data_IF_014572639905
#
_entry.id   IF_014572639905
#
_cell.length_a   1.000
_cell.length_b   1.000
_cell.length_c   1.000
_cell.angle_alpha   90.00
_cell.angle_beta   90.00
_cell.angle_gamma   90.00
#
_symmetry.space_group_name_H-M   'P 1'
#
loop_
_entity.id
_entity.type
_entity.pdbx_description
1 polymer ?
#
# COMPACT_ATOMS: atom_id res chain seq x y z
N UNK A 1 8.11 -17.14 -12.43
CA UNK A 1 8.25 -15.55 -12.75
C UNK A 1 7.01 -14.94 -13.05
N UNK A 2 6.28 -14.02 -12.61
CA UNK A 2 4.89 -13.94 -13.16
C UNK A 2 5.01 -12.78 -14.08
N UNK A 3 4.15 -12.95 -15.01
CA UNK A 3 3.92 -11.92 -16.44
C UNK A 3 4.61 -10.52 -16.23
N UNK A 4 4.72 -10.38 -17.94
CA UNK A 4 5.33 -9.04 -18.41
C UNK A 4 4.13 -7.63 -18.40
N UNK A 5 3.45 -7.61 -17.31
CA UNK A 5 2.22 -6.49 -18.20
C UNK A 5 2.05 -6.22 -16.53
N UNK A 6 1.86 -4.60 -16.90
CA UNK A 6 1.56 -3.62 -15.64
C UNK A 6 1.38 -2.49 -16.11
N UNK A 7 0.98 -1.76 -15.10
CA UNK A 7 0.22 0.10 -15.39
C UNK A 7 1.70 0.72 -16.29
N UNK A 8 1.51 1.36 -17.60
CA UNK A 8 2.44 2.34 -17.92
C UNK A 8 1.89 3.41 -17.71
N UNK A 9 2.40 3.72 -16.71
CA UNK A 9 2.91 5.31 -15.86
C UNK A 9 4.21 5.96 -15.71
N UNK A 10 4.38 7.32 -15.47
CA UNK A 10 5.27 7.97 -15.14
C UNK A 10 6.18 7.41 -14.35
N UNK A 11 6.88 7.29 -13.36
CA UNK A 11 7.17 6.83 -11.36
C UNK A 11 6.85 5.72 -11.39
N UNK A 12 6.43 4.67 -12.10
CA UNK A 12 5.58 3.43 -11.82
C UNK A 12 6.55 2.97 -10.50
N UNK A 13 6.47 3.10 -9.24
CA UNK A 13 7.35 2.27 -8.37
C UNK A 13 7.76 -0.08 -8.22
N UNK A 14 8.54 -0.12 -7.90
CA UNK A 14 9.18 -1.10 -7.74
C UNK A 14 7.96 -2.24 -8.03
N UNK A 15 7.69 -3.43 -8.19
CA UNK A 15 6.89 -4.60 -7.55
C UNK A 15 6.93 -5.24 -6.67
N UNK A 16 5.88 -5.59 -6.13
CA UNK A 16 5.63 -6.20 -4.90
C UNK A 16 5.01 -7.68 -5.12
N UNK A 17 6.16 -8.72 -5.05
CA UNK A 17 5.32 -10.24 -5.07
C UNK A 17 4.39 -10.54 -3.90
N UNK A 18 3.58 -10.30 -3.95
CA UNK A 18 2.79 -10.78 -2.79
C UNK A 18 2.97 -12.51 -2.66
N UNK A 19 2.39 -13.12 -1.77
CA UNK A 19 2.21 -14.87 -1.88
C UNK A 19 0.53 -14.76 -1.37
N UNK A 20 0.41 -15.89 -2.27
CA UNK A 20 -1.52 -16.63 -2.01
C UNK A 20 -1.06 -17.46 -1.30
N UNK A 21 -2.27 -17.11 -0.28
CA UNK A 21 -2.53 -17.59 1.13
C UNK A 21 -3.47 -18.57 1.10
N UNK A 22 -4.36 -18.25 0.10
CA UNK A 22 -5.51 -18.83 0.11
C UNK A 22 -6.75 -18.56 -0.36
N UNK A 23 -7.55 -19.11 -0.87
CA UNK A 23 -8.92 -18.56 -1.88
C UNK A 23 -9.97 -19.56 -0.90
N UNK A 24 -11.11 -19.00 -1.45
CA UNK A 24 -12.61 -19.15 -1.04
C UNK A 24 -13.75 -19.16 -1.71
N UNK A 25 -14.44 -20.07 -2.54
CA UNK A 25 -15.57 -20.17 -3.22
C UNK A 25 -14.55 -19.94 -4.82
N UNK A 26 -15.25 -19.30 -5.87
CA UNK A 26 -14.61 -19.52 -7.18
C UNK A 26 -13.78 -18.21 -7.50
N UNK A 27 -13.67 -17.51 -6.32
CA UNK A 27 -12.33 -16.91 -6.26
C UNK A 27 -11.08 -16.78 -6.66
N UNK A 28 -10.02 -17.08 -7.63
CA UNK A 28 -9.06 -18.14 -7.99
C UNK A 28 -8.27 -17.46 -8.41
N UNK A 29 -7.15 -17.27 -7.54
CA UNK A 29 -6.06 -15.94 -7.81
C UNK A 29 -5.36 -16.32 -8.37
N UNK A 30 -5.39 -17.34 -9.15
CA UNK A 30 -4.64 -18.01 -10.92
C UNK A 30 -4.37 -17.02 -11.48
N UNK A 31 -6.07 -16.33 -11.73
CA UNK A 31 -5.72 -15.08 -12.82
C UNK A 31 -5.38 -14.15 -12.54
N UNK A 32 -4.57 -13.92 -11.06
CA UNK A 32 -3.73 -12.68 -10.70
C UNK A 32 -2.14 -13.20 -10.46
N UNK A 33 -1.64 -12.11 -10.67
CA UNK A 33 0.02 -11.73 -10.96
C UNK A 33 0.71 -12.99 -11.59
N UNK A 34 -0.12 -13.15 -12.68
CA UNK A 34 0.26 -14.17 -13.98
C UNK A 34 1.01 -13.17 -15.27
N UNK A 35 0.78 -12.22 -15.28
CA UNK A 35 0.52 -10.77 -16.36
C UNK A 35 -0.29 -10.92 -17.78
N UNK A 36 -1.17 -11.84 -17.53
CA UNK A 36 -2.23 -11.39 -18.55
C UNK A 36 -3.12 -10.75 -18.14
N UNK A 37 -3.49 -10.60 -19.64
CA UNK A 37 -4.91 -9.23 -19.16
C UNK A 37 -6.17 -9.90 -19.86
N UNK A 38 -6.64 -11.03 -20.02
CA UNK A 38 -7.79 -11.54 -20.48
C UNK A 38 -8.83 -10.65 -20.50
N UNK A 39 -9.87 -10.45 -21.55
CA UNK A 39 -10.94 -10.04 -21.73
C UNK A 39 -11.76 -10.89 -21.31
N UNK A 40 -11.96 -11.48 -20.35
CA UNK A 40 -13.16 -12.84 -20.36
C UNK A 40 -13.61 -12.74 -18.56
N UNK A 41 -14.56 -13.79 -18.40
CA UNK A 41 -15.08 -13.72 -17.29
C UNK A 41 -15.36 -15.57 -16.92
N UNK A 42 -15.27 -16.30 -17.77
CA UNK A 42 -14.95 -17.86 -17.78
C UNK A 42 -13.52 -19.00 -17.54
N UNK A 43 -12.48 -17.62 -17.94
CA UNK A 43 -11.11 -18.67 -17.94
C UNK A 43 -10.72 -18.02 -16.64
N UNK A 44 -9.78 -19.30 -16.35
CA UNK A 44 -8.91 -19.11 -15.18
C UNK A 44 -7.83 -18.38 -15.21
N UNK A 45 -7.27 -17.27 -15.73
CA UNK A 45 -6.95 -16.61 -16.27
C UNK A 45 -7.58 -14.94 -15.93
N UNK A 46 -8.18 -14.97 -14.99
CA UNK A 46 -9.29 -13.55 -14.44
C UNK A 46 -9.68 -13.87 -12.97
N UNK A 47 -9.52 -13.33 -11.53
CA UNK A 47 -10.27 -13.41 -10.38
C UNK A 47 -11.66 -12.62 -10.44
N UNK A 48 -12.71 -13.71 -10.39
CA UNK A 48 -14.16 -13.76 -10.06
C UNK A 48 -14.54 -13.87 -8.22
N UNK A 49 -15.58 -12.24 -7.74
CA UNK A 49 -15.68 -12.81 -7.04
C UNK A 49 -17.20 -12.54 -7.19
N UNK A 50 -17.74 -13.92 -6.92
CA UNK A 50 -19.70 -14.16 -7.39
C UNK A 50 -20.41 -13.86 -6.29
N UNK A 51 -20.10 -14.02 -4.93
CA UNK A 51 -20.47 -13.68 -4.08
C UNK A 51 -19.77 -13.23 -2.79
N UNK A 52 -20.34 -12.42 -1.96
CA UNK A 52 -19.91 -11.83 -0.61
C UNK A 52 -19.29 -12.38 0.20
N UNK A 53 -18.97 -14.17 0.58
CA UNK A 53 -18.18 -14.81 0.92
C UNK A 53 -16.70 -15.00 0.29
N UNK A 54 -16.98 -14.67 -1.03
CA UNK A 54 -15.52 -15.27 -1.62
C UNK A 54 -14.26 -14.52 -1.38
N UNK A 55 -13.62 -14.78 -1.16
CA UNK A 55 -11.84 -13.96 -0.90
C UNK A 55 -10.89 -14.56 -1.65
N UNK A 56 -9.82 -13.69 -1.95
CA UNK A 56 -8.36 -14.15 -1.75
C UNK A 56 -8.22 -14.03 -0.54
N UNK A 57 -6.98 -14.13 -0.10
CA UNK A 57 -5.75 -14.15 0.75
C UNK A 57 -4.46 -14.19 0.52
N UNK A 58 -3.87 -13.13 0.85
CA UNK A 58 -2.78 -12.57 0.48
C UNK A 58 -1.51 -12.31 1.99
N UNK A 59 -0.42 -12.34 1.63
CA UNK A 59 0.41 -11.74 2.42
C UNK A 59 0.95 -10.94 1.66
N UNK A 60 1.15 -9.41 2.14
CA UNK A 60 1.37 -8.35 1.59
C UNK A 60 3.24 -8.51 2.26
N UNK A 61 4.39 -8.36 2.12
CA UNK A 61 5.42 -8.22 2.28
C UNK A 61 6.07 -6.79 2.64
N UNK A 62 5.28 -5.93 2.44
CA UNK A 62 5.86 -4.15 1.83
C UNK A 62 4.57 -3.47 1.96
N UNK A 63 4.80 -2.40 1.99
CA UNK A 63 3.36 -1.31 1.89
C UNK A 63 3.56 -0.91 0.15
N UNK A 64 2.37 -0.80 -0.10
CA UNK A 64 2.10 -1.13 -1.30
C UNK A 64 0.53 -0.07 -1.69
N UNK A 65 0.45 0.34 -2.88
CA UNK A 65 -0.70 0.85 -4.05
C UNK A 65 -1.35 -1.13 -4.69
N UNK A 66 -2.51 -1.48 -4.74
CA UNK A 66 -3.38 -2.34 -5.35
C UNK A 66 -3.40 -1.47 -6.64
N UNK A 67 -3.17 -1.86 -8.20
CA UNK A 67 -3.46 -1.70 -9.19
C UNK A 67 -4.19 -2.65 -9.51
N UNK A 68 -5.68 -2.26 -10.16
CA UNK A 68 -6.28 -3.21 -10.95
C UNK A 68 -6.37 -3.13 -12.43
N UNK A 69 -6.62 -4.05 -13.21
CA UNK A 69 -7.39 -4.30 -14.85
C UNK A 69 -8.51 -4.78 -14.49
N UNK A 70 -9.52 -4.11 -15.33
CA UNK A 70 -10.97 -4.59 -15.16
C UNK A 70 -11.34 -5.66 -16.39
N UNK A 71 -12.14 -5.98 -16.55
CA UNK A 71 -12.84 -6.31 -18.17
C UNK A 71 -13.89 -5.67 -18.97
N UNK A 72 -13.54 -5.35 -20.13
CA UNK A 72 -14.41 -4.88 -21.53
C UNK A 72 -15.97 -5.36 -20.93
N UNK A 73 -16.17 -7.09 -21.27
CA UNK A 73 -17.17 -7.56 -21.11
C UNK A 73 -18.75 -6.97 -20.01
N UNK A 74 -17.84 -6.74 -18.59
CA UNK A 74 -18.35 -6.69 -17.88
C UNK A 74 -18.30 -5.84 -16.48
N UNK A 75 -17.37 -4.71 -17.39
CA UNK A 75 -16.36 -3.41 -16.60
C UNK A 75 -17.43 -2.60 -15.66
N UNK A 76 -18.68 -3.26 -15.21
CA UNK A 76 -19.19 -2.83 -14.32
C UNK A 76 -19.59 -3.78 -13.12
N UNK A 77 -18.76 -4.92 -13.39
CA UNK A 77 -18.60 -5.73 -11.97
C UNK A 77 -17.06 -5.10 -11.44
N UNK A 78 -17.29 -4.09 -11.16
CA UNK A 78 -16.16 -3.22 -10.13
C UNK A 78 -16.61 -3.56 -8.65
N UNK A 79 -17.56 -4.05 -7.83
CA UNK A 79 -17.98 -4.09 -6.46
C UNK A 79 -16.44 -3.59 -5.52
N UNK A 80 -16.59 -3.07 -4.24
CA UNK A 80 -15.99 -2.36 -3.80
C UNK A 80 -15.17 -3.93 -2.65
N UNK A 81 -13.79 -3.92 -1.99
CA UNK A 81 -13.68 -5.11 -1.19
C UNK A 81 -14.15 -4.75 0.54
N UNK A 82 -14.52 -5.39 1.07
CA UNK A 82 -14.20 -5.53 2.82
C UNK A 82 -12.80 -5.85 2.27
N UNK A 83 -12.45 -5.11 3.19
CA UNK A 83 -10.73 -5.35 3.42
C UNK A 83 -10.44 -5.48 5.20
N UNK A 84 -10.16 -7.53 5.35
CA UNK A 84 -9.90 -8.16 6.46
C UNK A 84 -8.57 -8.16 6.79
N UNK A 85 -7.71 -7.78 7.91
CA UNK A 85 -6.66 -7.67 7.97
C UNK A 85 -6.54 -9.19 9.00
N UNK A 86 -5.27 -9.77 8.77
CA UNK A 86 -5.08 -10.84 9.90
C UNK A 86 -4.45 -10.25 11.25
N UNK A 87 -5.04 -10.81 12.63
CA UNK A 87 -4.38 -9.41 13.81
C UNK A 87 -3.37 -10.68 14.20
N UNK A 88 -2.38 -10.20 15.20
CA UNK A 88 -1.98 -10.68 16.33
C UNK A 88 -2.06 -11.93 17.10
N UNK A 89 -3.53 -11.63 17.05
CA UNK A 89 -4.15 -13.33 18.28
C UNK A 89 -3.87 -14.40 17.01
N UNK A 90 -4.22 -14.06 15.95
CA UNK A 90 -4.47 -15.09 14.93
C UNK A 90 -6.16 -14.91 13.91
N UNK A 91 -6.98 -13.79 14.42
CA UNK A 91 -8.10 -13.22 14.14
C UNK A 91 -7.87 -13.06 13.19
N UNK A 92 -8.98 -11.87 12.72
CA UNK A 92 -9.62 -11.35 11.56
C UNK A 92 -10.45 -9.99 12.27
N UNK A 93 -9.64 -8.95 11.52
CA UNK A 93 -10.09 -7.12 11.84
C UNK A 93 -10.77 -6.78 10.78
N UNK A 94 -12.07 -6.24 10.19
CA UNK A 94 -12.33 -5.26 9.06
C UNK A 94 -11.78 -4.12 9.57
N UNK A 95 -10.98 -3.90 8.43
CA UNK A 95 -10.18 -2.45 8.46
C UNK A 95 -10.30 -1.67 7.18
N UNK A 96 -11.76 -1.97 6.58
CA UNK A 96 -12.55 -1.07 5.13
C UNK A 96 -12.46 -0.11 5.28
N UNK A 97 -12.84 0.41 5.98
CA UNK A 97 -12.97 1.96 6.39
C UNK A 97 -11.01 2.82 6.47
N UNK A 98 -10.43 2.19 6.38
CA UNK A 98 -9.34 2.69 6.55
C UNK A 98 -8.50 2.91 4.90
N UNK A 99 -8.92 2.13 4.27
CA UNK A 99 -8.69 1.99 2.83
C UNK A 99 -9.27 2.41 1.95
N UNK A 100 -9.69 3.99 1.89
CA UNK A 100 -10.72 4.47 0.71
C UNK A 100 -10.13 3.61 -1.22
N UNK A 101 -11.23 2.97 -1.43
CA UNK A 101 -11.57 2.12 -2.94
C UNK A 101 -11.32 3.30 -4.05
N UNK A 102 -10.83 3.46 -5.14
CA UNK A 102 -11.15 3.97 -6.32
C UNK A 102 -12.05 2.49 -7.04
N UNK A 103 -12.95 2.93 -8.03
CA UNK A 103 -14.07 2.26 -8.76
C UNK A 103 -14.12 2.17 -9.69
N UNK A 104 -13.45 2.37 -10.88
CA UNK A 104 -14.42 3.11 -12.21
C UNK A 104 -14.60 1.87 -12.89
N UNK A 105 -14.80 1.98 -14.14
CA UNK A 105 -15.74 1.17 -15.11
C UNK A 105 -14.35 0.88 -15.68
N UNK A 106 -13.51 0.15 -15.81
CA UNK A 106 -12.12 -0.18 -16.59
C UNK A 106 -12.29 -1.29 -17.63
N UNK A 107 -11.77 -1.42 -18.64
CA UNK A 107 -11.42 -2.76 -19.60
C UNK A 107 -10.10 -3.21 -19.25
N UNK A 108 -9.73 -4.51 -19.59
CA UNK A 108 -8.81 -5.65 -19.37
C UNK A 108 -7.30 -5.18 -19.80
N UNK A 109 -7.42 -3.54 -20.71
CA UNK A 109 -5.97 -3.26 -20.50
C UNK A 109 -5.55 -1.84 -20.41
N UNK A 110 -6.76 -1.65 -18.99
CA UNK A 110 -7.04 -0.53 -18.44
C UNK A 110 -6.75 -0.64 -17.00
N UNK A 111 -5.79 0.41 -16.69
CA UNK A 111 -5.12 0.67 -14.94
C UNK A 111 -5.83 1.20 -14.33
N UNK A 112 -5.95 0.88 -13.02
CA UNK A 112 -6.74 2.13 -12.01
C UNK A 112 -5.93 1.58 -10.60
N UNK A 113 -5.70 2.55 -9.74
CA UNK A 113 -4.86 2.33 -8.67
C UNK A 113 -6.50 2.53 -7.72
N UNK A 114 -6.55 0.86 -7.48
CA UNK A 114 -8.06 0.75 -6.65
C UNK A 114 -7.88 0.89 -4.61
N UNK A 115 -6.68 0.67 -4.07
CA UNK A 115 -5.93 0.61 -2.91
C UNK A 115 -4.82 1.43 -3.13
N UNK A 116 -4.75 2.35 -2.13
CA UNK A 116 -3.75 3.50 -1.96
C UNK A 116 -2.42 3.21 -0.22
N UNK A 117 -1.45 2.84 -0.22
CA UNK A 117 -0.57 2.44 1.28
C UNK A 117 -1.28 1.66 2.14
N UNK A 118 -1.78 0.19 1.32
CA UNK A 118 -2.08 -0.29 1.78
C UNK A 118 -0.63 -1.38 3.16
N UNK A 119 -0.69 -1.49 3.58
CA UNK A 119 0.53 -1.36 5.03
C UNK A 119 0.92 -3.02 4.97
N UNK A 120 1.89 -3.89 5.00
CA UNK A 120 2.15 -5.16 5.34
C UNK A 120 1.51 -5.88 6.01
N UNK A 121 1.55 -6.66 5.80
CA UNK A 121 -0.05 -8.17 6.05
C UNK A 121 -0.48 -8.61 5.42
N UNK A 122 -1.25 -9.56 6.08
CA UNK A 122 -2.11 -10.85 5.84
C UNK A 122 -3.02 -10.14 5.44
N UNK A 123 -3.96 -10.47 4.74
CA UNK A 123 -5.49 -9.80 4.21
C UNK A 123 -5.85 -11.09 3.42
N UNK A 124 -7.82 -10.95 3.74
CA UNK A 124 -8.63 -11.60 2.99
C UNK A 124 -9.26 -9.57 2.33
N UNK A 125 -9.34 -10.22 0.61
CA UNK A 125 -10.07 -9.22 0.09
C UNK A 125 -11.47 -9.95 -0.33
N UNK A 126 -12.59 -9.40 0.10
CA UNK A 126 -14.11 -9.72 0.06
C UNK A 126 -14.55 -9.31 -0.26
N UNK A 127 -15.38 -9.49 -2.35
CA UNK A 127 -16.05 -8.24 -2.37
C UNK A 127 -17.74 -8.27 -2.08
N UNK A 128 -18.11 -7.10 -1.89
CA UNK A 128 -19.19 -6.41 -1.12
C UNK A 128 -20.53 -7.24 -2.61
N UNK A 129 -19.59 -7.63 -3.39
CA UNK A 129 -20.88 -7.69 -4.56
C UNK A 129 -20.54 -8.07 -5.86
N UNK A 130 -20.44 -8.61 -7.35
CA UNK A 130 -19.62 -9.07 -8.22
C UNK A 130 -18.89 -8.20 -8.68
N UNK A 131 -17.66 -8.71 -9.01
CA UNK A 131 -16.18 -8.17 -9.22
C UNK A 131 -15.77 -9.36 -10.06
N UNK A 132 -15.00 -8.59 -10.88
CA UNK A 132 -14.09 -9.37 -11.63
C UNK A 132 -12.71 -8.26 -11.76
N UNK A 133 -11.55 -8.91 -12.07
CA UNK A 133 -10.32 -8.37 -12.35
C UNK A 133 -9.45 -9.04 -13.20
N UNK A 134 -8.85 -8.38 -14.14
CA UNK A 134 -8.48 -9.20 -15.03
C UNK A 134 -6.84 -9.28 -14.39
N UNK A 135 -6.24 -8.47 -14.01
CA UNK A 135 -5.13 -8.74 -13.37
C UNK A 135 -5.13 -7.41 -12.06
N UNK A 136 -3.71 -7.54 -10.85
CA UNK A 136 -3.38 -7.16 -9.93
C UNK A 136 -2.06 -6.90 -9.98
N UNK A 137 -1.25 -5.56 -9.95
CA UNK A 137 -0.35 -5.24 -9.70
C UNK A 137 0.34 -4.49 -8.50
N UNK A 138 0.94 -4.67 -7.56
CA UNK A 138 1.43 -4.39 -5.86
C UNK A 138 2.62 -3.94 -6.33
N UNK A 139 2.01 -2.45 -6.44
CA UNK A 139 3.26 -1.35 -6.71
C UNK A 139 4.10 -0.78 -5.47
N UNK A 140 4.84 -1.00 -5.08
CA UNK A 140 5.77 -0.86 -3.90
C UNK A 140 5.40 0.78 -3.34
N UNK A 141 5.47 1.02 -2.56
CA UNK A 141 4.74 2.83 -1.92
C UNK A 141 6.76 2.37 -1.13
N UNK A 142 7.94 3.42 -1.67
CA UNK A 142 8.78 3.49 -1.11
C UNK A 142 8.69 4.23 -0.11
N UNK A 143 8.33 4.09 0.69
CA UNK A 143 8.56 5.19 2.03
C UNK A 143 9.74 5.74 2.44
N UNK A 144 10.43 6.62 1.58
CA UNK A 144 11.43 6.99 2.09
C UNK A 144 11.25 7.74 3.60
N UNK A 145 12.08 6.87 4.55
CA UNK A 145 11.33 7.36 6.02
C UNK A 145 12.56 8.71 6.09
N UNK A 146 11.71 9.77 6.54
CA UNK A 146 12.59 10.59 7.03
C UNK A 146 13.01 11.08 8.53
N UNK A 147 13.96 11.77 8.84
CA UNK A 147 14.24 12.63 10.00
C UNK A 147 14.71 13.91 10.37
N UNK A 148 14.49 14.78 11.21
CA UNK A 148 15.39 15.98 10.88
C UNK A 148 17.03 15.80 11.56
N UNK A 149 17.58 16.56 11.49
CA UNK A 149 19.12 16.41 12.05
C UNK A 149 19.54 18.02 12.07
N UNK A 150 19.28 18.55 13.56
CA UNK A 150 20.37 19.80 14.33
C UNK A 150 21.41 19.65 14.86
N UNK A 151 22.45 20.25 14.12
CA UNK A 151 23.94 19.82 14.41
C UNK A 151 24.28 18.50 14.66
N UNK A 152 24.49 17.65 15.51
CA UNK A 152 24.71 15.94 15.77
C UNK A 152 23.66 15.53 16.25
N UNK A 153 22.62 15.79 16.27
CA UNK A 153 21.30 15.03 17.30
C UNK A 153 20.26 15.04 15.83
N UNK A 154 19.72 13.87 15.90
CA UNK A 154 18.80 13.01 15.27
C UNK A 154 16.99 13.56 16.04
N UNK A 155 15.86 13.96 15.37
CA UNK A 155 14.55 14.44 16.05
C UNK A 155 13.75 13.29 14.98
N UNK A 156 12.93 12.85 15.79
CA UNK A 156 11.62 12.57 15.14
C UNK A 156 10.37 13.67 15.12
N UNK A 157 9.31 13.40 13.70
CA UNK A 157 8.48 14.11 13.97
C UNK A 157 7.02 13.45 13.63
N UNK A 158 7.46 12.13 14.03
CA UNK A 158 6.48 11.71 14.18
C UNK A 158 4.86 12.09 14.92
N UNK A 159 3.62 11.72 14.48
CA UNK A 159 2.57 12.30 15.20
C UNK A 159 2.65 13.69 15.54
N UNK A 160 3.44 14.51 14.47
CA UNK A 160 3.05 16.15 15.01
C UNK A 160 3.71 16.18 16.03
N UNK A 161 4.50 16.09 16.50
CA UNK A 161 5.54 16.05 17.74
C UNK A 161 6.89 15.80 17.33
N UNK A 162 7.91 17.33 17.70
CA UNK A 162 9.43 17.17 17.81
C UNK A 162 9.88 16.22 18.87
N UNK A 163 10.56 14.93 18.41
CA UNK A 163 11.04 14.18 19.83
C UNK A 163 12.71 13.82 19.35
N UNK A 164 13.45 14.44 20.32
CA UNK A 164 14.68 13.99 20.22
C UNK A 164 15.17 12.70 20.49
N UNK A 165 16.21 12.48 19.24
CA UNK A 165 16.47 10.61 19.01
C UNK A 165 17.62 10.38 20.04
N UNK A 166 18.48 11.42 19.70
CA UNK A 166 19.96 11.32 19.99
C UNK A 166 21.08 11.46 18.69
N UNK A 167 22.20 11.45 18.98
CA UNK A 167 23.18 10.79 18.09
C UNK A 167 23.30 9.16 17.83
N UNK A 168 23.09 8.58 16.68
CA UNK A 168 23.08 7.44 17.25
C UNK A 168 24.67 6.84 17.08
N UNK A 169 24.68 5.61 17.50
CA UNK A 169 26.03 5.20 17.86
C UNK A 169 27.03 4.32 16.75
N UNK A 170 25.85 3.95 15.69
CA UNK A 170 26.27 3.59 14.44
C UNK A 170 25.48 3.30 12.99
N UNK A 171 25.50 3.17 11.92
CA UNK A 171 24.52 3.02 11.36
C UNK A 171 23.36 2.34 11.28
N UNK A 172 23.48 1.10 12.17
CA UNK A 172 22.68 0.16 12.43
C UNK A 172 21.45 0.55 13.36
N UNK A 173 22.08 1.57 14.40
CA UNK A 173 20.83 2.36 15.52
C UNK A 173 20.41 3.07 14.65
N UNK A 174 20.83 3.40 13.80
CA UNK A 174 20.46 4.90 12.58
C UNK A 174 19.35 4.39 11.60
N UNK A 175 19.48 3.24 10.96
CA UNK A 175 18.56 2.56 9.96
C UNK A 175 17.46 2.27 10.96
N UNK A 176 17.45 1.55 12.48
CA UNK A 176 16.50 1.50 12.94
C UNK A 176 15.68 2.59 13.51
N UNK A 177 16.44 3.55 14.13
CA UNK A 177 15.40 5.31 14.15
C UNK A 177 14.70 5.52 13.21
N UNK A 178 15.21 5.34 11.67
CA UNK A 178 14.28 5.67 10.52
C UNK A 178 13.52 4.89 10.14
N UNK A 179 13.49 3.40 10.31
CA UNK A 179 12.03 2.34 10.70
C UNK A 179 11.06 3.08 11.17
N UNK A 180 11.83 2.98 12.52
CA UNK A 180 11.12 3.15 13.72
C UNK A 180 9.74 4.71 13.83
N UNK A 181 11.07 5.69 13.96
CA UNK A 181 10.83 6.97 14.42
C UNK A 181 10.30 7.56 13.11
N UNK A 182 11.00 7.32 11.68
CA UNK A 182 10.87 8.17 10.43
C UNK A 182 9.21 8.32 10.06
N UNK A 183 9.13 9.65 9.31
CA UNK A 183 7.60 9.99 8.75
C UNK A 183 8.21 9.89 7.10
N UNK A 184 6.13 9.35 6.40
CA UNK A 184 6.66 8.92 5.20
C UNK A 184 6.70 10.32 4.19
N UNK A 185 5.97 11.25 5.01
CA UNK A 185 5.55 12.59 4.04
C UNK A 185 6.38 14.04 5.40
N UNK A 186 7.30 14.14 4.93
CA UNK A 186 7.62 16.09 5.36
C UNK A 186 6.77 17.07 5.39
N UNK A 187 5.93 17.22 4.26
CA UNK A 187 5.16 18.33 4.37
C UNK A 187 3.90 18.11 4.88
N UNK A 188 3.08 16.86 5.49
CA UNK A 188 1.78 16.73 6.05
C UNK A 188 2.44 16.52 7.29
N UNK A 189 3.47 16.48 7.83
CA UNK A 189 4.44 16.40 8.78
C UNK A 189 4.94 17.58 9.67
N UNK A 190 5.76 18.57 8.51
CA UNK A 190 5.86 19.74 8.98
C UNK A 190 4.99 21.24 9.24
N UNK A 191 3.67 20.89 8.25
CA UNK A 191 2.80 21.41 7.77
C UNK A 191 1.39 21.72 8.25
N UNK A 192 1.24 20.40 9.11
CA UNK A 192 0.10 20.27 9.39
C UNK A 192 -0.18 21.31 11.08
N UNK A 193 -1.19 22.10 11.00
CA UNK A 193 -1.56 23.28 12.00
C UNK A 193 -1.61 22.52 13.23
N UNK A 194 -1.40 22.66 14.58
CA UNK A 194 -1.25 22.21 15.60
C UNK A 194 -2.58 23.20 15.78
N UNK A 195 -3.02 22.51 17.62
CA UNK A 195 -4.46 23.31 17.99
C UNK A 195 -4.02 24.71 18.16
N UNK A 196 -2.77 25.26 18.88
CA UNK A 196 -2.33 26.54 18.76
C UNK A 196 -1.98 27.43 17.05
N UNK A 197 -2.30 26.58 16.14
CA UNK A 197 -1.96 27.53 14.94
C UNK A 197 -0.37 27.64 14.54
N UNK A 198 0.42 27.02 15.43
CA UNK A 198 1.40 26.80 15.06
C UNK A 198 2.04 25.70 14.17
N UNK A 199 2.92 25.44 13.50
CA UNK A 199 3.39 24.52 12.50
C UNK A 199 4.56 23.65 12.76
N UNK A 200 4.89 22.41 12.63
CA UNK A 200 6.47 22.19 13.36
C UNK A 200 7.06 22.77 12.75
N UNK A 201 7.68 23.02 11.51
CA UNK A 201 8.26 23.70 10.70
C UNK A 201 8.88 25.15 11.63
N UNK A 202 7.55 25.58 12.40
CA UNK A 202 7.95 27.19 13.46
C UNK A 202 9.04 26.82 14.23
N UNK A 203 9.14 25.67 14.57
CA UNK A 203 10.13 25.03 16.25
C UNK A 203 11.68 24.77 15.80
N UNK A 204 11.92 24.92 14.60
CA UNK A 204 12.77 24.18 14.09
C UNK A 204 13.50 25.33 13.66
N UNK A 205 15.31 25.50 13.58
CA UNK A 205 15.81 26.50 13.93
C UNK A 205 16.62 26.54 12.63
N UNK A 206 17.75 27.49 12.22
CA UNK A 206 17.81 28.02 10.53
C UNK A 206 18.90 26.33 9.89
N UNK A 207 19.45 26.42 11.25
CA UNK A 207 20.46 25.15 10.95
C UNK A 207 19.91 23.62 10.44
N UNK A 208 18.70 23.19 10.81
CA UNK A 208 18.21 21.72 10.23
C UNK A 208 18.22 21.48 9.16
N UNK A 209 18.64 20.24 9.18
CA UNK A 209 18.36 19.23 7.71
C UNK A 209 17.44 18.44 7.88
N UNK A 210 16.90 18.25 6.86
CA UNK A 210 15.99 16.14 6.10
C UNK A 210 16.79 15.59 6.31
N UNK A 211 16.70 14.44 6.63
CA UNK A 211 18.04 13.44 6.70
C UNK A 211 16.98 12.34 6.00
N UNK A 212 17.49 11.57 4.95
CA UNK A 212 16.20 10.48 4.35
C UNK A 212 17.13 9.08 4.36
N UNK A 213 16.27 8.09 4.41
CA UNK A 213 16.70 6.98 4.43
C UNK A 213 16.04 6.61 3.37
N UNK A 214 17.61 5.77 2.23
CA UNK A 214 16.37 5.41 1.04
C UNK A 214 16.56 3.64 1.11
N UNK A 215 15.35 2.93 1.53
CA UNK A 215 15.35 1.69 1.30
C UNK A 215 16.39 1.10 0.45
N UNK A 216 16.47 0.14 1.06
CA UNK A 216 17.67 -0.78 0.47
C UNK A 216 16.97 -1.43 -0.18
N UNK A 217 18.07 -1.72 -1.63
CA UNK A 217 17.39 -2.44 -2.69
C UNK A 217 17.64 -3.64 -2.81
#
# INVERSE_FOLDING_TARGET
MAGTVKPNIVGLGKEVTPTIIGTYGIATATGLFDGAQPDSWVSNGVCYWGSVDYYIELLIPKKCNIWRSGINSFSNMCAPFSIIKKNDSGGYDDVTSLYSQTLTQIGNTQWEKTIINLLPGQYRFVSTGKRIDSEWYLEEVNTNKFLIKQGTQYYSIKNNVLTLLGLPTDDTQKEKWFNDNGVDDLKTALLTPQSDGSKLIDKLDEKFEIRMMKPKD
#
